data_IF_888155203058
#
_entry.id   IF_888155203058
#
_cell.length_a   1.000
_cell.length_b   1.000
_cell.length_c   1.000
_cell.angle_alpha   90.00
_cell.angle_beta   90.00
_cell.angle_gamma   90.00
#
_symmetry.space_group_name_H-M   'P 1'
#
loop_
_entity.id
_entity.type
_entity.pdbx_description
1 polymer ?
#
# COMPACT_ATOMS: atom_id res chain seq x y z
N UNK A 1 9.61 1.40 -27.77
CA UNK A 1 9.91 0.30 -26.84
C UNK A 1 9.80 1.06 -25.64
N UNK A 2 9.49 0.53 -24.50
CA UNK A 2 8.95 0.79 -23.41
C UNK A 2 10.16 0.45 -22.35
N UNK A 3 11.38 1.01 -22.23
CA UNK A 3 12.33 0.96 -20.99
C UNK A 3 11.56 -0.16 -19.91
N UNK A 4 11.89 -1.37 -19.13
CA UNK A 4 11.52 -1.77 -18.33
C UNK A 4 12.12 -0.89 -16.94
N UNK A 5 11.25 -0.22 -16.44
CA UNK A 5 11.73 0.09 -14.66
C UNK A 5 12.58 -0.28 -14.26
N UNK A 6 13.53 -0.47 -13.25
CA UNK A 6 14.71 -1.29 -12.96
C UNK A 6 13.72 -1.29 -11.37
N UNK A 7 13.61 -3.13 -11.25
CA UNK A 7 13.04 -3.35 -9.67
C UNK A 7 12.81 -2.72 -8.95
N UNK A 8 14.03 -2.32 -9.04
CA UNK A 8 14.25 -1.32 -7.33
C UNK A 8 13.73 -0.05 -7.25
N UNK A 9 13.67 0.70 -8.70
CA UNK A 9 12.85 2.02 -8.38
C UNK A 9 11.43 2.13 -8.38
N UNK A 10 10.76 0.58 -9.07
CA UNK A 10 9.08 -0.23 -9.27
C UNK A 10 9.22 0.00 -7.41
N UNK A 11 9.91 -1.01 -7.05
CA UNK A 11 9.81 -1.52 -4.93
C UNK A 11 9.60 0.02 -4.63
N UNK A 12 10.22 0.84 -4.69
CA UNK A 12 10.68 2.32 -4.09
C UNK A 12 9.23 2.95 -3.97
N UNK A 13 8.78 3.40 -5.16
CA UNK A 13 7.71 3.64 -6.06
C UNK A 13 6.47 2.91 -4.98
N UNK A 14 6.45 1.66 -4.76
CA UNK A 14 4.97 1.13 -4.67
C UNK A 14 5.27 0.99 -2.68
N UNK A 15 6.27 1.15 -2.31
CA UNK A 15 6.71 1.45 -0.63
C UNK A 15 5.65 2.35 -0.31
N UNK A 16 6.71 3.77 -1.60
CA UNK A 16 5.49 4.94 -0.60
C UNK A 16 4.06 5.56 -1.30
N UNK A 17 3.56 4.40 -2.28
CA UNK A 17 1.87 4.09 -2.38
C UNK A 17 1.20 3.63 -1.48
N UNK A 18 2.19 2.12 -0.88
CA UNK A 18 1.06 1.43 -0.09
C UNK A 18 1.63 1.97 1.35
N UNK A 19 2.29 3.07 1.87
CA UNK A 19 2.68 3.73 2.88
C UNK A 19 1.13 5.26 2.75
N UNK A 20 1.22 5.53 1.88
CA UNK A 20 0.12 6.81 1.47
C UNK A 20 -1.16 6.17 1.85
N UNK A 21 -1.14 5.11 1.26
CA UNK A 21 -2.37 4.30 0.90
C UNK A 21 -2.94 4.38 2.28
N UNK A 22 -2.30 3.35 3.32
CA UNK A 22 -2.26 2.83 4.67
C UNK A 22 -2.67 4.16 5.27
N UNK A 23 -2.26 5.16 5.34
CA UNK A 23 -2.10 6.71 6.06
C UNK A 23 -3.64 6.89 6.00
N UNK A 24 -3.79 7.02 4.33
CA UNK A 24 -5.65 7.21 4.18
C UNK A 24 -6.48 6.83 4.56
N UNK A 25 -5.89 5.59 5.05
CA UNK A 25 -7.58 4.41 5.44
C UNK A 25 -7.26 4.60 7.38
N UNK A 26 -6.24 5.18 7.53
CA UNK A 26 -6.34 5.59 9.25
C UNK A 26 -5.25 4.25 9.79
N UNK A 27 -4.43 3.88 8.74
CA UNK A 27 -3.53 2.54 9.55
C UNK A 27 -2.09 3.33 9.85
N UNK A 28 -1.84 3.15 10.23
CA UNK A 28 -0.21 3.30 10.78
C UNK A 28 0.53 1.90 10.30
N UNK A 29 1.26 2.05 9.44
CA UNK A 29 2.23 0.76 9.16
C UNK A 29 3.34 0.14 9.99
N UNK A 30 3.74 1.75 10.87
CA UNK A 30 4.84 1.69 11.68
C UNK A 30 4.47 1.60 13.16
N UNK A 31 3.52 1.96 13.66
CA UNK A 31 2.51 1.88 14.81
C UNK A 31 2.18 0.04 15.14
N UNK A 32 1.71 -0.18 13.56
CA UNK A 32 1.32 -1.62 13.97
C UNK A 32 2.72 -2.73 13.62
N UNK A 33 3.50 -1.91 13.26
CA UNK A 33 4.96 -2.85 12.88
C UNK A 33 5.37 -2.81 14.68
N UNK A 34 5.45 -1.76 15.12
CA UNK A 34 5.89 -1.45 16.98
C UNK A 34 4.67 -2.76 17.69
N UNK A 35 3.13 -2.77 17.51
CA UNK A 35 2.48 -3.02 18.19
C UNK A 35 2.71 -4.70 17.74
N UNK A 36 3.11 -5.17 16.92
CA UNK A 36 3.41 -6.34 16.54
C UNK A 36 2.35 -7.12 15.51
N UNK A 37 1.25 -5.88 15.49
CA UNK A 37 -0.16 -6.83 14.42
C UNK A 37 0.22 -6.99 12.98
N UNK A 38 1.49 -6.20 12.43
CA UNK A 38 2.49 -6.62 12.05
C UNK A 38 3.87 -6.85 11.47
N UNK A 39 4.38 -7.85 10.91
CA UNK A 39 5.73 -7.68 11.04
C UNK A 39 6.54 -7.58 9.94
N UNK A 40 7.75 -7.05 9.74
CA UNK A 40 8.60 -6.57 8.61
C UNK A 40 8.62 -7.67 6.95
N UNK A 41 8.60 -8.96 7.28
CA UNK A 41 8.27 -10.07 6.34
C UNK A 41 6.80 -9.50 5.84
N UNK A 42 5.93 -9.65 6.67
CA UNK A 42 4.57 -9.13 5.65
C UNK A 42 4.71 -7.65 5.25
N UNK A 43 5.28 -6.57 5.63
CA UNK A 43 6.04 -5.43 4.79
C UNK A 43 6.40 -5.57 3.24
N UNK A 44 7.04 -6.36 3.45
CA UNK A 44 8.02 -6.50 2.27
C UNK A 44 7.48 -7.38 1.66
N UNK A 45 6.58 -8.39 1.97
CA UNK A 45 5.27 -9.03 0.46
C UNK A 45 4.46 -8.08 0.10
N UNK A 46 3.73 -7.49 1.42
CA UNK A 46 2.59 -6.33 0.84
C UNK A 46 3.49 -5.21 -0.23
N UNK A 47 4.61 -4.50 0.08
CA UNK A 47 5.12 -4.00 -1.40
C UNK A 47 5.31 -5.66 -2.35
N UNK A 48 5.61 -6.37 -2.03
CA UNK A 48 6.19 -7.30 -3.39
C UNK A 48 4.57 -7.41 -3.80
N UNK A 49 3.49 -7.85 -3.32
CA UNK A 49 2.18 -7.91 -3.78
C UNK A 49 1.45 -6.53 -4.30
N UNK A 50 1.82 -5.54 -3.80
CA UNK A 50 1.59 -3.94 -4.59
C UNK A 50 2.28 -3.61 -6.01
N UNK A 51 3.56 -4.35 -5.94
CA UNK A 51 4.14 -4.48 -7.47
C UNK A 51 3.64 -5.26 -8.42
N UNK A 52 2.48 -5.90 -8.05
CA UNK A 52 1.82 -6.70 -9.18
C UNK A 52 0.31 -5.95 -9.09
N UNK A 53 0.04 -4.72 -8.80
CA UNK A 53 -0.88 -3.78 -8.94
C UNK A 53 -1.31 -3.92 -10.32
N UNK A 54 -2.74 -3.74 -10.97
CA UNK A 54 -3.18 -3.52 -12.25
C UNK A 54 -2.84 -1.82 -12.64
N UNK A 55 -3.79 -1.33 -11.62
CA UNK A 55 -3.72 0.21 -12.23
C UNK A 55 -2.77 1.10 -10.81
N UNK A 56 -1.19 0.92 -11.04
CA UNK A 56 -0.16 2.02 -9.77
C UNK A 56 -0.57 3.58 -10.76
N UNK A 57 -0.90 3.55 -11.64
CA UNK A 57 -0.97 5.42 -11.97
C UNK A 57 -2.38 5.84 -11.22
N UNK A 58 -3.71 4.89 -11.16
CA UNK A 58 -5.05 5.37 -10.76
C UNK A 58 -4.84 5.75 -9.27
N UNK A 59 -3.82 4.46 -8.51
CA UNK A 59 -3.90 4.94 -7.47
C UNK A 59 -2.84 5.83 -6.66
N UNK A 60 -1.55 6.06 -7.26
CA UNK A 60 -1.06 7.51 -7.50
C UNK A 60 -1.88 8.96 -7.49
N UNK A 61 -2.98 9.22 -8.83
CA UNK A 61 -3.90 9.79 -8.75
C UNK A 61 -4.98 10.06 -7.45
N UNK A 62 -5.37 9.16 -7.41
CA UNK A 62 -6.11 8.98 -6.06
C UNK A 62 -5.46 9.24 -4.94
N UNK A 63 -4.04 8.97 -4.37
CA UNK A 63 -3.88 9.50 -3.85
C UNK A 63 -3.34 10.89 -3.24
N UNK A 64 -2.88 11.51 -4.85
CA UNK A 64 -2.49 12.85 -4.69
C UNK A 64 -3.94 14.39 -4.27
N UNK A 65 -5.23 13.51 -3.76
CA UNK A 65 -6.18 14.24 -3.63
C UNK A 65 -6.16 14.14 -2.05
N UNK A 66 -5.43 14.07 -1.00
CA UNK A 66 -5.15 14.33 -0.11
C UNK A 66 -6.79 14.51 0.99
N UNK A 67 -7.66 13.10 0.43
CA UNK A 67 -8.93 12.84 0.84
C UNK A 67 -8.42 11.11 2.26
N UNK A 68 -9.18 11.29 3.17
CA UNK A 68 -9.38 9.91 4.05
C UNK A 68 -10.23 9.11 3.23
N UNK A 69 -9.89 8.02 3.28
CA UNK A 69 -10.50 7.03 2.79
C UNK A 69 -11.28 6.09 3.59
N UNK A 70 -12.79 5.68 4.11
CA UNK A 70 -12.98 4.70 4.63
C UNK A 70 -12.14 3.56 4.21
N UNK A 71 -12.07 3.11 3.05
CA UNK A 71 -12.00 1.75 2.28
C UNK A 71 -10.81 1.80 1.17
N UNK A 72 -9.53 0.73 1.52
CA UNK A 72 -8.78 0.77 -0.55
C UNK A 72 -9.88 0.61 -1.11
N UNK A 73 -9.36 0.69 -2.45
CA UNK A 73 -10.18 0.73 -3.82
C UNK A 73 -10.09 -0.42 -3.38
N UNK A 74 -10.94 -1.15 -4.84
CA UNK A 74 -11.54 -2.53 -5.03
C UNK A 74 -10.10 -3.29 -5.85
N UNK A 75 -8.85 -2.90 -6.58
CA UNK A 75 -7.94 -2.68 -7.35
C UNK A 75 -6.76 -3.13 -6.19
N UNK A 76 -6.87 -2.53 -4.66
CA UNK A 76 -5.87 -2.78 -4.13
C UNK A 76 -5.82 -4.18 -3.56
N UNK A 77 -4.55 -4.66 -4.16
CA UNK A 77 -3.93 -5.77 -3.60
C UNK A 77 -3.52 -6.40 -2.07
N UNK A 78 -3.88 -4.74 -1.51
CA UNK A 78 -3.55 -5.20 -0.11
C UNK A 78 -4.48 -4.43 0.51
N UNK A 79 -5.81 -4.40 0.30
CA UNK A 79 -7.03 -3.82 0.72
C UNK A 79 -7.69 -5.05 2.09
N UNK A 80 -7.38 -6.07 2.10
CA UNK A 80 -8.18 -6.89 3.11
C UNK A 80 -6.85 -7.00 4.39
N UNK A 81 -5.10 -6.78 4.01
CA UNK A 81 -4.24 -6.62 5.10
C UNK A 81 -4.76 -4.96 5.58
N UNK A 82 -4.89 -4.16 4.66
CA UNK A 82 -5.23 -2.19 5.32
C UNK A 82 -6.38 -2.52 6.19
N UNK A 83 -7.54 -3.53 6.02
CA UNK A 83 -8.83 -3.64 6.28
C UNK A 83 -8.36 -4.45 7.97
N UNK A 84 -7.84 -5.33 7.71
CA UNK A 84 -7.48 -6.29 9.49
C UNK A 84 -6.48 -4.69 10.14
N UNK A 85 -5.67 -4.47 9.67
CA UNK A 85 -4.91 -3.61 10.34
C UNK A 85 -5.66 -2.48 11.00
N UNK A 86 -6.58 -2.07 10.46
CA UNK A 86 -7.42 -1.44 10.79
C UNK A 86 -8.60 -1.73 11.92
N UNK A 87 -8.16 -2.61 11.78
CA UNK A 87 -9.70 -3.26 12.93
C UNK A 87 -10.90 -3.23 12.82
N UNK A 88 -11.33 -3.24 11.59
CA UNK A 88 -12.38 -3.19 10.79
C UNK A 88 -12.77 -4.68 10.11
N UNK A 89 -12.16 -5.73 10.73
CA UNK A 89 -12.56 -7.54 10.23
C UNK A 89 -13.52 -7.89 11.30
#
# INVERSE_FOLDING_TARGET
>A
MTTPVPQREKMRRHTALFDDMAHRVGVDLQDSAISGALTMDEISHAVARCCGCDAPQHCAGLLRREVPMERPPNYCRNGDLLMRLKGDT
#
